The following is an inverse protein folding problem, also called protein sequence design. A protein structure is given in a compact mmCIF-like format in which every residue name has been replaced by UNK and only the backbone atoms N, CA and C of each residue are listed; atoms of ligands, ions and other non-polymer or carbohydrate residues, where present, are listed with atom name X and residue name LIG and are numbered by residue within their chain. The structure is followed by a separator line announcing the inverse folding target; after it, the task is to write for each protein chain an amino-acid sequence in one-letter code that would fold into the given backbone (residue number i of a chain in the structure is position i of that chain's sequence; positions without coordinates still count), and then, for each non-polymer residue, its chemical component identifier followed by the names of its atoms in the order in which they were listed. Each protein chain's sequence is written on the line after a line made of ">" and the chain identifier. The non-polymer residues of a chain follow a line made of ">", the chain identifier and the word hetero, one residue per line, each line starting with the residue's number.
data_IF_794019278235
#
_entry.id   IF_794019278235
#
_cell.length_a   1.000
_cell.length_b   1.000
_cell.length_c   1.000
_cell.angle_alpha   90.00
_cell.angle_beta   90.00
_cell.angle_gamma   90.00
#
_symmetry.space_group_name_H-M   'P 1'
#
loop_
_entity.id
_entity.type
_entity.pdbx_description
1 polymer ?
#
# COMPACT_ATOMS: atom_id res chain seq x y z
N UNK A 1 3.13 1.26 -23.96
CA UNK A 1 3.04 1.92 -23.49
C UNK A 1 3.48 3.25 -24.31
N UNK A 2 3.00 4.21 -24.56
CA UNK A 2 3.34 5.51 -25.53
C UNK A 2 3.87 6.85 -24.24
N UNK A 3 5.04 6.34 -23.98
CA UNK A 3 5.70 7.44 -22.90
C UNK A 3 5.70 9.06 -23.42
N UNK A 4 5.38 9.29 -24.27
CA UNK A 4 5.15 11.01 -24.33
C UNK A 4 3.57 11.27 -23.88
N UNK A 5 2.59 9.95 -23.97
CA UNK A 5 1.45 10.30 -23.51
C UNK A 5 1.53 10.67 -21.91
N UNK A 6 2.55 9.68 -21.17
CA UNK A 6 2.43 9.25 -20.00
C UNK A 6 3.13 11.09 -19.39
N UNK A 7 4.02 11.71 -20.10
CA UNK A 7 4.89 13.10 -19.71
C UNK A 7 3.56 13.92 -20.67
N UNK A 8 2.54 13.89 -21.03
CA UNK A 8 1.85 14.91 -21.77
C UNK A 8 0.83 14.64 -20.24
N UNK A 9 0.72 13.52 -19.55
CA UNK A 9 -0.40 13.38 -18.50
C UNK A 9 -0.04 13.98 -17.61
N UNK A 10 1.52 13.66 -17.06
CA UNK A 10 1.96 14.48 -15.82
C UNK A 10 2.28 16.24 -15.69
N UNK A 11 2.39 16.59 -17.02
CA UNK A 11 2.45 17.97 -17.05
C UNK A 11 1.58 18.82 -16.90
N UNK A 12 -0.38 18.04 -16.90
CA UNK A 12 -1.22 18.62 -16.50
C UNK A 12 -1.78 18.67 -14.87
N UNK A 13 -0.69 18.20 -14.35
CA UNK A 13 -1.04 17.87 -12.56
C UNK A 13 0.48 19.24 -11.93
N UNK A 14 0.26 20.42 -11.19
CA UNK A 14 1.00 21.22 -10.78
C UNK A 14 1.95 20.49 -9.68
N UNK A 15 3.07 20.96 -10.16
CA UNK A 15 4.52 20.16 -8.85
C UNK A 15 3.76 20.20 -7.37
N UNK A 16 3.59 21.04 -7.61
CA UNK A 16 3.29 21.54 -5.79
C UNK A 16 1.19 21.07 -5.60
N UNK A 17 0.86 20.30 -6.20
CA UNK A 17 -0.38 19.55 -6.47
C UNK A 17 -0.94 18.93 -4.99
N UNK A 18 -1.59 19.20 -3.97
CA UNK A 18 -1.69 18.35 -2.74
C UNK A 18 -3.45 18.30 -2.58
N UNK A 19 -3.37 17.36 -2.37
CA UNK A 19 -5.04 16.35 -2.16
C UNK A 19 -5.19 16.51 -0.55
N UNK A 20 -6.43 17.21 -0.20
CA UNK A 20 -6.61 17.49 1.26
C UNK A 20 -8.18 17.11 1.06
N UNK A 21 -8.53 16.20 0.93
CA UNK A 21 -9.77 15.29 1.00
C UNK A 21 -9.90 13.97 1.62
N UNK A 22 -10.90 13.27 1.96
CA UNK A 22 -10.79 12.07 2.37
C UNK A 22 -10.75 11.03 1.65
N UNK A 23 -10.90 10.93 0.35
CA UNK A 23 -10.38 10.47 -0.66
C UNK A 23 -10.94 11.11 -2.18
N UNK A 24 -9.85 10.56 -3.03
CA UNK A 24 -8.67 9.75 -2.52
C UNK A 24 -7.51 10.98 -1.81
N UNK A 25 -6.94 10.20 -1.29
CA UNK A 25 -5.91 10.61 -0.37
C UNK A 25 -4.22 10.75 -1.47
N UNK A 26 -3.41 11.61 -0.54
CA UNK A 26 -2.48 11.48 -1.26
C UNK A 26 -0.94 10.22 -0.95
N UNK A 27 -0.32 9.39 -1.64
CA UNK A 27 -0.08 8.60 -0.69
C UNK A 27 1.37 9.38 -1.31
N UNK A 28 2.86 8.57 0.36
CA UNK A 28 3.64 9.29 -0.01
C UNK A 28 4.67 8.92 -0.47
N UNK A 29 5.51 9.54 -1.07
CA UNK A 29 6.60 9.23 -2.72
C UNK A 29 7.29 7.74 -2.70
N UNK A 30 7.66 7.97 -1.56
CA UNK A 30 8.78 6.26 -1.01
C UNK A 30 7.40 5.44 -1.22
N UNK A 31 6.20 5.40 -0.97
CA UNK A 31 5.03 4.10 -0.72
C UNK A 31 5.01 4.31 -2.58
N UNK A 32 4.47 5.35 -3.23
CA UNK A 32 4.05 5.51 -4.48
C UNK A 32 5.68 4.74 -5.53
N UNK A 33 6.60 5.22 -4.85
CA UNK A 33 7.96 4.51 -5.85
C UNK A 33 7.47 3.54 -6.01
N UNK A 34 7.71 2.60 -4.54
CA UNK A 34 7.65 1.21 -4.28
C UNK A 34 6.55 0.66 -5.31
N UNK A 35 5.67 1.13 -5.51
CA UNK A 35 4.11 0.11 -6.26
C UNK A 35 4.93 0.14 -7.60
N UNK A 36 5.84 0.64 -8.32
CA UNK A 36 6.22 0.77 -9.65
C UNK A 36 7.50 -0.71 -9.65
N UNK A 37 7.60 -1.25 -8.51
CA UNK A 37 9.07 -1.95 -8.84
C UNK A 37 8.32 -2.95 -9.29
N UNK A 38 8.81 -4.13 -10.11
CA UNK A 38 8.42 -5.66 -10.31
C UNK A 38 8.04 -6.34 -9.72
N UNK A 39 7.12 -7.29 -10.37
CA UNK A 39 5.72 -7.57 -9.46
C UNK A 39 6.47 -9.18 -8.93
N UNK A 40 6.70 -9.73 -8.13
CA UNK A 40 7.31 -10.89 -7.65
C UNK A 40 6.33 -11.85 -7.43
N UNK A 41 6.56 -13.22 -7.18
CA UNK A 41 6.08 -14.19 -6.76
C UNK A 41 5.61 -14.49 -5.45
N UNK A 42 4.10 -14.47 -5.41
CA UNK A 42 3.87 -14.42 -4.29
C UNK A 42 4.64 -16.13 -3.36
N UNK A 43 4.80 -16.64 -3.87
CA UNK A 43 5.31 -18.20 -3.59
C UNK A 43 7.14 -18.15 -3.41
N UNK A 44 7.23 -17.11 -3.55
CA UNK A 44 8.84 -16.89 -3.69
C UNK A 44 9.43 -16.24 -2.39
N UNK A 45 10.84 -16.93 -2.45
CA UNK A 45 11.53 -16.90 -0.83
C UNK A 45 11.74 -15.26 -0.85
N UNK A 46 11.99 -14.23 -1.84
CA UNK A 46 11.85 -12.42 -1.88
C UNK A 46 10.64 -12.09 -1.52
N UNK A 47 9.18 -12.91 -1.87
CA UNK A 47 8.32 -12.22 -1.23
C UNK A 47 8.00 -12.35 0.47
N UNK A 48 8.42 -13.55 0.36
CA UNK A 48 8.21 -14.22 2.10
C UNK A 48 8.99 -13.16 2.93
N UNK A 49 10.25 -12.95 2.38
CA UNK A 49 11.13 -12.21 3.50
C UNK A 49 10.71 -10.89 3.31
N UNK A 50 10.07 -10.42 2.51
CA UNK A 50 9.45 -9.01 2.47
C UNK A 50 8.07 -9.36 3.32
N UNK A 51 7.13 -9.95 3.48
CA UNK A 51 6.39 -10.24 4.24
C UNK A 51 6.51 -10.63 6.04
N UNK A 52 7.70 -11.12 5.91
CA UNK A 52 8.00 -11.47 7.30
C UNK A 52 8.43 -9.92 7.45
N UNK A 53 9.35 -9.09 7.12
CA UNK A 53 10.10 -7.79 7.14
C UNK A 53 8.50 -6.67 7.94
N UNK A 54 7.89 -7.14 7.05
CA UNK A 54 6.34 -5.69 7.32
C UNK A 54 5.60 -6.38 7.96
N UNK A 55 5.29 -7.97 8.63
CA UNK A 55 4.52 -8.50 9.58
C UNK A 55 5.42 -8.17 10.99
N UNK A 56 6.68 -7.82 11.26
CA UNK A 56 7.68 -7.83 11.94
C UNK A 56 7.45 -6.16 12.17
N UNK A 57 7.67 -5.60 11.52
CA UNK A 57 7.29 -4.01 11.68
C UNK A 57 5.78 -3.73 12.14
N UNK A 58 4.76 -4.63 11.43
CA UNK A 58 3.65 -4.03 12.22
C UNK A 58 3.90 -4.40 13.64
N UNK A 59 3.89 -5.67 14.10
CA UNK A 59 4.14 -5.68 15.36
C UNK A 59 4.37 -4.96 16.19
N UNK A 60 5.44 -4.43 15.91
CA UNK A 60 6.84 -3.42 16.55
C UNK A 60 5.89 -2.35 16.76
N UNK A 61 4.61 -1.67 15.77
CA UNK A 61 3.94 -0.79 15.83
C UNK A 61 2.51 -0.42 16.62
N UNK A 62 2.34 -2.09 16.42
CA UNK A 62 0.97 -1.89 17.28
C UNK A 62 1.38 -2.41 18.67
N UNK A 63 2.95 -2.81 18.88
CA UNK A 63 3.14 -2.82 20.31
C UNK A 63 2.55 -4.52 20.83
N UNK A 64 2.06 -5.06 19.74
CA UNK A 64 1.69 -6.92 19.88
C UNK A 64 2.91 -7.75 19.52
N UNK A 65 2.23 -9.14 20.17
CA UNK A 65 2.84 -10.04 19.72
C UNK A 65 2.46 -11.28 18.94
N UNK A 66 0.85 -11.07 19.10
CA UNK A 66 -0.07 -11.54 18.32
C UNK A 66 0.10 -11.41 16.95
N UNK A 67 -0.11 -12.78 16.40
CA UNK A 67 -0.42 -12.65 14.81
C UNK A 67 -1.09 -11.80 13.83
N UNK A 68 -0.02 -11.14 13.17
CA UNK A 68 -1.23 -9.63 12.32
C UNK A 68 -1.03 -10.33 11.18
N UNK A 69 -2.33 -10.13 10.17
CA UNK A 69 -2.51 -10.49 9.01
C UNK A 69 -2.61 -8.97 8.39
N UNK A 70 -2.25 -9.18 6.80
CA UNK A 70 -2.49 -7.80 5.77
C UNK A 70 -3.80 -8.51 5.05
N UNK A 71 -4.79 -7.98 4.83
CA UNK A 71 -5.67 -8.23 4.23
C UNK A 71 -5.77 -7.27 3.08
N UNK A 72 -6.06 -7.27 2.10
CA UNK A 72 -6.14 -6.60 0.99
C UNK A 72 -8.23 -6.29 0.75
N UNK A 73 -8.78 -5.10 1.59
CA UNK A 73 -10.19 -5.56 2.03
C UNK A 73 -10.49 -3.61 1.69
N UNK A 74 -11.49 -3.44 1.30
CA UNK A 74 -12.17 -1.66 1.92
C UNK A 74 -12.17 -2.11 3.06
N UNK A 75 -12.59 -0.50 3.44
CA UNK A 75 -12.99 0.02 4.84
C UNK A 75 -14.35 -0.75 5.75
N UNK A 76 -15.24 -0.97 4.36
CA UNK A 76 -15.93 -1.70 4.99
C UNK A 76 -15.61 -3.06 5.20
N UNK A 77 -15.60 -4.27 3.79
CA UNK A 77 -14.93 -5.49 4.35
C UNK A 77 -13.61 -5.45 5.81
N UNK A 78 -13.17 -4.57 6.31
CA UNK A 78 -12.11 -4.76 7.09
C UNK A 78 -13.11 -4.56 8.81
N UNK A 79 -13.97 -3.31 8.64
CA UNK A 79 -15.47 -3.57 9.49
C UNK A 79 -16.18 -4.59 9.83
N UNK A 80 -16.36 -5.38 8.18
CA UNK A 80 -17.01 -6.62 8.65
C UNK A 80 -16.96 -7.65 9.19
N UNK A 81 -15.11 -8.08 8.91
CA UNK A 81 -14.20 -9.11 9.28
C UNK A 81 -14.30 -8.86 10.92
N UNK A 82 -13.86 -7.36 10.86
CA UNK A 82 -13.77 -7.68 12.77
C UNK A 82 -15.21 -7.94 13.56
N UNK A 83 -16.08 -7.21 13.08
CA UNK A 83 -17.35 -7.83 13.33
C UNK A 83 -17.45 -9.47 13.60
N UNK A 84 -17.28 -9.76 12.97
CA UNK A 84 -17.18 -11.52 12.64
C UNK A 84 -16.65 -11.97 14.14
N UNK A 85 -15.20 -11.65 14.50
CA UNK A 85 -14.80 -12.45 15.21
C UNK A 85 -14.86 -11.40 16.49
N UNK A 86 -15.93 -11.17 16.75
CA UNK A 86 -16.61 -10.53 18.07
C UNK A 86 -17.82 -11.38 18.59
#
# INVERSE_FOLDING_TARGET
>A
MNISAVSATNNLVPADYRLRMPGPAAIPERVRAATALPILSHRGAEFRAILEEVTQALRALLGTRAHVFLLGVSGTGGMELSLIHI
#
